data_IF_764587349947
#
_entry.id   IF_764587349947
#
_cell.length_a   1.000
_cell.length_b   1.000
_cell.length_c   1.000
_cell.angle_alpha   90.00
_cell.angle_beta   90.00
_cell.angle_gamma   90.00
#
_symmetry.space_group_name_H-M   'P 1'
#
loop_
_entity.id
_entity.type
_entity.pdbx_description
1 polymer ?
#
# COMPACT_ATOMS: atom_id res chain seq x y z
N UNK A 1 24.32 -3.28 1.35
CA UNK A 1 23.72 -2.50 0.49
C UNK A 1 23.09 -1.20 1.21
N UNK A 2 23.49 0.24 0.98
CA UNK A 2 23.26 1.17 1.75
C UNK A 2 21.92 1.82 0.41
N UNK A 3 20.88 1.99 1.43
CA UNK A 3 19.80 2.41 1.13
C UNK A 3 18.98 3.79 0.85
N UNK A 4 19.14 4.66 -0.11
CA UNK A 4 18.10 5.89 0.63
C UNK A 4 16.74 6.10 0.51
N UNK A 5 16.12 5.83 1.45
CA UNK A 5 14.68 5.98 1.91
C UNK A 5 14.19 7.46 1.74
N UNK A 6 13.37 7.81 0.66
CA UNK A 6 13.08 9.70 0.28
C UNK A 6 11.12 9.62 0.71
N UNK A 7 10.95 10.50 0.86
CA UNK A 7 9.40 10.24 1.54
C UNK A 7 8.83 11.81 2.09
N UNK A 8 7.44 11.90 1.66
CA UNK A 8 6.99 12.92 2.41
C UNK A 8 6.76 12.92 3.78
N UNK A 9 7.37 13.73 4.45
CA UNK A 9 7.72 14.00 6.33
C UNK A 9 6.54 13.47 6.79
N UNK A 10 4.64 13.95 6.16
CA UNK A 10 3.71 13.91 6.48
C UNK A 10 3.15 12.94 5.97
N UNK A 11 4.04 11.92 5.24
CA UNK A 11 2.70 10.48 4.47
C UNK A 11 2.82 9.49 5.76
N UNK A 12 1.25 9.88 5.33
CA UNK A 12 -0.32 8.74 6.75
C UNK A 12 0.39 7.17 6.40
N UNK A 13 0.73 7.01 5.53
CA UNK A 13 1.43 5.27 5.77
C UNK A 13 2.50 5.35 6.31
N UNK A 14 3.51 5.97 6.83
CA UNK A 14 4.63 6.00 7.67
C UNK A 14 4.74 6.92 9.31
N UNK A 15 3.62 7.28 9.04
CA UNK A 15 3.24 8.11 10.71
C UNK A 15 1.72 7.33 11.24
N UNK A 16 1.60 7.73 12.72
CA UNK A 16 0.67 7.73 13.81
C UNK A 16 0.29 5.83 13.36
N UNK A 17 -0.98 5.55 14.11
CA UNK A 17 -1.60 4.33 14.16
C UNK A 17 -0.95 3.58 13.08
N UNK A 18 -0.99 4.12 11.50
CA UNK A 18 -0.54 3.63 10.60
C UNK A 18 0.69 2.85 10.64
N UNK A 19 1.58 3.49 11.48
CA UNK A 19 3.20 3.24 11.51
C UNK A 19 3.30 1.40 11.99
N UNK A 20 2.96 0.93 12.84
CA UNK A 20 3.13 0.46 13.83
C UNK A 20 2.47 -0.85 13.02
N UNK A 21 1.68 -1.18 12.61
CA UNK A 21 0.71 -2.68 12.31
C UNK A 21 0.06 -2.25 10.88
N UNK A 22 0.54 -1.74 9.95
CA UNK A 22 -0.04 -2.19 8.51
C UNK A 22 0.70 -2.20 8.15
N UNK A 23 0.19 -3.70 6.76
CA UNK A 23 1.39 -4.45 6.31
C UNK A 23 2.48 -3.75 5.27
N UNK A 24 2.49 -2.84 5.29
CA UNK A 24 3.55 -1.76 4.47
C UNK A 24 4.48 -1.51 5.42
N UNK A 25 4.36 -1.02 6.68
CA UNK A 25 5.20 -1.11 7.57
C UNK A 25 6.33 -2.44 7.56
N UNK A 26 5.54 -3.54 7.91
CA UNK A 26 6.07 -4.89 7.94
C UNK A 26 7.35 -4.99 7.33
N UNK A 27 7.01 -4.80 6.10
CA UNK A 27 8.24 -4.53 4.88
C UNK A 27 9.18 -3.83 5.21
N UNK A 28 8.88 -2.23 5.46
CA UNK A 28 10.13 -1.26 5.95
C UNK A 28 10.94 -1.86 7.09
N UNK A 29 10.48 -2.50 8.34
CA UNK A 29 10.70 -3.53 9.57
C UNK A 29 11.76 -4.27 9.11
N UNK A 30 11.18 -4.96 7.98
CA UNK A 30 11.94 -6.01 7.83
C UNK A 30 12.97 -5.76 6.92
N UNK A 31 13.68 -4.75 5.90
CA UNK A 31 14.61 -4.23 5.55
C UNK A 31 15.49 -3.58 6.32
N UNK A 32 15.10 -2.99 7.16
CA UNK A 32 15.77 -2.55 8.65
C UNK A 32 16.70 -3.50 9.20
N UNK A 33 15.86 -4.87 9.66
CA UNK A 33 16.47 -5.58 10.08
C UNK A 33 17.04 -6.78 9.68
N UNK A 34 17.54 -6.75 8.27
CA UNK A 34 18.31 -7.67 7.55
C UNK A 34 19.63 -6.84 7.58
N UNK A 35 20.61 -7.60 8.20
CA UNK A 35 21.98 -7.10 8.39
C UNK A 35 22.91 -6.82 7.42
N UNK A 36 22.29 -7.03 5.55
CA UNK A 36 22.86 -6.76 4.70
C UNK A 36 22.20 -5.12 4.07
N UNK A 37 21.67 -4.63 4.80
CA UNK A 37 20.98 -3.36 4.02
C UNK A 37 20.83 -2.40 5.17
N UNK A 38 21.44 -1.26 5.18
CA UNK A 38 21.83 -0.13 5.65
C UNK A 38 20.59 0.87 5.05
N UNK A 39 19.45 1.71 6.01
CA UNK A 39 18.55 2.19 5.34
C UNK A 39 18.87 3.32 6.14
N UNK A 40 19.32 4.67 5.63
CA UNK A 40 19.33 5.76 5.66
C UNK A 40 17.58 6.86 4.82
N UNK A 41 16.95 7.29 6.23
CA UNK A 41 15.83 8.13 6.24
C UNK A 41 15.84 9.83 5.60
N UNK A 42 15.57 9.83 4.84
CA UNK A 42 15.36 11.37 4.23
C UNK A 42 13.46 11.96 4.24
N UNK A 43 13.33 12.06 5.61
CA UNK A 43 11.86 12.84 5.41
C UNK A 43 12.07 14.58 4.62
N UNK A 44 11.11 14.69 3.97
CA UNK A 44 11.17 16.02 3.23
C UNK A 44 9.65 15.97 2.93
N UNK A 45 9.33 18.24 3.18
CA UNK A 45 8.05 18.57 2.53
C UNK A 45 7.90 18.57 1.78
N UNK A 46 9.03 19.44 0.86
CA UNK A 46 8.62 19.76 -0.66
C UNK A 46 9.93 19.56 -1.43
N UNK A 47 11.05 19.72 -0.98
CA UNK A 47 12.29 20.01 -2.16
C UNK A 47 13.08 18.86 -1.21
N UNK A 48 13.74 17.94 -2.33
CA UNK A 48 14.76 17.21 -1.66
C UNK A 48 15.73 17.13 -2.73
N UNK A 49 17.08 17.81 -2.35
CA UNK A 49 18.19 17.76 -3.15
C UNK A 49 19.18 16.31 -3.34
N UNK A 50 18.85 15.57 -3.94
CA UNK A 50 19.59 14.32 -4.41
C UNK A 50 21.22 14.31 -5.01
N UNK A 51 21.48 15.29 -4.90
CA UNK A 51 23.20 15.40 -4.92
C UNK A 51 23.82 14.88 -3.78
N UNK A 52 23.37 15.55 -2.73
CA UNK A 52 23.87 14.56 -1.50
C UNK A 52 23.48 13.34 -1.34
N UNK A 53 23.31 12.37 -2.35
CA UNK A 53 23.82 11.51 -2.17
C UNK A 53 24.41 10.40 -2.99
N UNK A 54 25.09 11.47 -3.97
CA UNK A 54 25.87 10.66 -4.93
C UNK A 54 27.19 9.84 -4.15
N UNK A 55 27.61 9.33 -4.75
CA UNK A 55 28.70 8.33 -4.31
C UNK A 55 28.69 7.68 -2.87
N UNK A 56 27.26 7.72 -2.08
CA UNK A 56 27.05 7.39 -0.90
C UNK A 56 25.81 6.37 -0.89
N UNK A 57 25.13 6.15 -1.48
CA UNK A 57 24.17 4.66 -1.57
C UNK A 57 24.21 4.14 -3.01
N UNK A 58 24.03 3.17 -2.73
CA UNK A 58 23.62 2.07 -4.07
C UNK A 58 21.74 2.14 -4.62
N UNK A 59 21.12 2.29 -3.93
CA UNK A 59 20.03 2.66 -4.44
C UNK A 59 19.28 3.58 -3.46
N UNK A 60 17.91 4.07 -4.12
CA UNK A 60 17.02 5.35 -3.90
C UNK A 60 16.00 4.84 -3.59
N UNK A 61 15.15 4.04 -2.42
CA UNK A 61 13.70 3.77 -2.23
C UNK A 61 12.78 5.17 -2.02
N UNK A 62 11.94 4.71 -3.24
CA UNK A 62 10.81 5.72 -2.93
C UNK A 62 9.11 4.75 -2.67
N UNK A 63 8.82 5.39 -1.28
CA UNK A 63 7.91 3.98 -1.16
C UNK A 63 6.70 4.26 -1.71
N UNK A 64 5.99 5.28 -1.67
CA UNK A 64 4.50 5.37 -2.23
C UNK A 64 4.41 6.26 -4.06
N UNK A 65 4.92 6.10 -5.06
CA UNK A 65 4.63 6.82 -5.68
C UNK A 65 3.54 7.26 -6.42
N UNK A 66 3.56 8.19 -5.25
CA UNK A 66 2.09 9.47 -5.63
C UNK A 66 2.38 11.04 -4.94
N UNK A 67 1.82 11.59 -5.00
CA UNK A 67 1.63 13.19 -4.59
C UNK A 67 1.46 13.09 -3.18
N UNK A 68 1.29 12.19 -2.07
CA UNK A 68 1.06 12.02 -0.99
C UNK A 68 2.05 11.82 -0.33
N UNK A 69 2.79 10.63 -0.66
CA UNK A 69 3.57 9.85 -0.54
C UNK A 69 5.22 10.53 -0.38
N UNK A 70 5.35 10.89 -1.39
CA UNK A 70 6.46 12.11 -2.21
C UNK A 70 6.82 13.18 -1.87
N UNK A 71 7.99 13.76 -1.61
CA UNK A 71 7.88 15.33 -1.89
C UNK A 71 8.22 16.11 -3.10
N UNK A 72 7.43 17.12 -3.22
CA UNK A 72 6.99 17.52 -4.51
C UNK A 72 7.99 18.10 -5.56
N UNK A 73 9.31 17.99 -5.27
CA UNK A 73 10.31 17.94 -6.38
C UNK A 73 11.31 16.91 -5.41
N UNK A 74 12.39 16.37 -6.37
CA UNK A 74 13.55 15.58 -6.23
C UNK A 74 14.67 16.18 -6.92
N UNK A 75 15.05 17.30 -6.73
CA UNK A 75 16.52 17.95 -7.53
C UNK A 75 17.67 16.82 -7.80
N UNK A 76 17.91 17.56 -9.06
CA UNK A 76 19.01 16.58 -9.33
C UNK A 76 19.09 14.44 -9.11
N UNK A 77 17.91 14.08 -9.35
CA UNK A 77 18.22 12.74 -9.45
C UNK A 77 17.87 12.41 -10.56
N UNK A 78 17.56 13.14 -11.64
CA UNK A 78 18.15 12.78 -13.47
C UNK A 78 19.89 12.55 -13.30
N UNK A 79 20.25 13.15 -12.94
CA UNK A 79 21.88 12.99 -12.76
C UNK A 79 22.29 12.44 -12.12
N UNK A 80 21.90 11.44 -10.89
CA UNK A 80 22.74 10.48 -10.42
C UNK A 80 22.59 8.98 -11.14
N UNK A 81 23.49 8.25 -11.40
CA UNK A 81 23.91 7.02 -11.79
C UNK A 81 23.49 5.93 -10.26
N UNK A 82 22.32 6.06 -9.57
CA UNK A 82 21.52 5.41 -8.79
C UNK A 82 20.38 4.25 -9.20
N UNK A 83 20.00 3.41 -9.53
CA UNK A 83 19.13 3.07 -9.41
C UNK A 83 17.72 3.39 -8.47
N UNK A 84 17.13 3.68 -9.01
CA UNK A 84 15.44 4.10 -8.27
C UNK A 84 14.30 3.37 -8.17
N UNK A 85 13.76 2.48 -7.02
CA UNK A 85 13.04 1.29 -6.74
C UNK A 85 11.69 2.07 -6.64
N UNK A 86 10.17 1.78 -6.60
CA UNK A 86 9.50 2.42 -6.12
C UNK A 86 8.44 1.65 -5.70
N UNK A 87 8.02 1.47 -4.79
CA UNK A 87 6.53 1.04 -4.07
C UNK A 87 5.36 1.48 -5.36
N UNK A 88 4.61 0.88 -5.92
CA UNK A 88 3.54 0.91 -6.97
C UNK A 88 2.20 1.23 -5.88
N UNK A 89 2.09 2.30 -6.20
CA UNK A 89 0.47 3.12 -5.54
C UNK A 89 -0.78 2.21 -6.21
N UNK A 90 -1.99 2.37 -5.26
CA UNK A 90 -2.90 1.59 -5.60
C UNK A 90 -3.58 2.32 -7.32
N UNK A 91 -3.68 0.81 -7.42
CA UNK A 91 -4.01 0.60 -9.20
C UNK A 91 -4.90 1.92 -9.84
N UNK A 92 -5.80 1.86 -8.91
CA UNK A 92 -7.09 3.34 -9.37
C UNK A 92 -6.04 4.48 -9.49
N UNK A 93 -4.69 4.70 -8.65
CA UNK A 93 -3.94 5.79 -8.92
C UNK A 93 -2.74 6.14 -9.69
N UNK A 94 -3.09 4.65 -11.05
CA UNK A 94 -1.81 4.28 -11.93
C UNK A 94 -1.68 5.30 -12.87
N UNK A 95 -2.74 5.96 -13.40
CA UNK A 95 -2.97 7.18 -14.41
C UNK A 95 -2.18 8.46 -13.58
N UNK A 96 -2.36 8.95 -12.61
CA UNK A 96 -1.39 9.87 -12.06
C UNK A 96 0.59 9.37 -11.85
N UNK A 97 0.16 8.51 -10.95
CA UNK A 97 1.41 7.74 -10.86
C UNK A 97 2.38 7.61 -12.09
N UNK A 98 1.78 7.22 -12.93
CA UNK A 98 2.73 7.35 -14.33
C UNK A 98 3.59 8.62 -14.81
N UNK A 99 2.81 9.61 -14.46
CA UNK A 99 2.71 10.93 -14.54
C UNK A 99 4.46 11.39 -13.76
N UNK A 100 4.92 10.72 -12.29
CA UNK A 100 5.95 10.56 -12.09
C UNK A 100 7.19 9.55 -12.20
N UNK A 101 6.91 8.24 -12.93
CA UNK A 101 7.46 7.33 -13.85
C UNK A 101 9.39 7.92 -13.99
N UNK A 102 9.11 9.05 -14.94
CA UNK A 102 9.57 9.72 -15.62
C UNK A 102 10.61 10.95 -14.87
N UNK A 103 9.83 11.88 -13.74
CA UNK A 103 10.20 12.96 -13.23
C UNK A 103 11.06 12.22 -12.03
N UNK A 104 11.00 11.00 -11.36
CA UNK A 104 11.66 10.70 -10.54
C UNK A 104 12.85 9.61 -10.64
N UNK A 105 12.53 9.21 -12.38
CA UNK A 105 13.83 8.72 -12.52
C UNK A 105 13.44 7.01 -12.35
N UNK A 106 12.49 6.76 -11.82
CA UNK A 106 11.95 5.18 -11.24
C UNK A 106 12.10 4.22 -12.56
N UNK A 107 13.43 3.07 -11.92
CA UNK A 107 13.82 2.23 -12.71
C UNK A 107 13.16 1.15 -13.02
N UNK A 108 12.88 0.92 -11.19
CA UNK A 108 12.05 -0.33 -10.90
C UNK A 108 10.40 0.01 -9.82
N UNK A 109 9.46 -1.14 -10.13
CA UNK A 109 8.34 -1.04 -9.29
C UNK A 109 7.99 -2.35 -8.77
N UNK A 110 7.71 -2.29 -7.35
CA UNK A 110 7.19 -3.47 -6.96
C UNK A 110 6.28 -3.43 -6.08
N UNK A 111 5.34 -4.81 -6.01
CA UNK A 111 4.25 -4.67 -4.95
C UNK A 111 3.82 -5.69 -5.02
N UNK A 112 2.77 -6.28 -4.03
CA UNK A 112 1.80 -7.48 -4.10
C UNK A 112 1.52 -8.34 -5.11
N UNK A 113 1.26 -7.40 -6.32
CA UNK A 113 0.34 -7.62 -7.39
C UNK A 113 1.49 -9.01 -8.52
N UNK A 114 0.05 -9.65 -8.96
CA UNK A 114 0.79 -10.43 -10.34
C UNK A 114 1.36 -9.34 -11.11
N UNK A 115 2.68 -9.23 -11.96
CA UNK A 115 2.96 -8.38 -13.24
C UNK A 115 1.91 -8.26 -14.29
N UNK A 116 1.33 -9.27 -14.64
CA UNK A 116 0.48 -9.11 -15.63
C UNK A 116 -0.92 -7.95 -14.96
N UNK A 117 -1.40 -7.84 -13.84
CA UNK A 117 -2.29 -7.05 -13.22
C UNK A 117 -1.23 -5.61 -13.48
N UNK A 118 0.18 -5.51 -12.80
CA UNK A 118 0.26 -4.41 -13.52
C UNK A 118 0.70 -4.02 -14.31
N UNK A 119 0.59 -4.63 -15.23
CA UNK A 119 0.83 -3.88 -16.58
C UNK A 119 -0.77 -3.67 -17.63
N UNK A 120 -1.78 -3.86 -17.07
CA UNK A 120 -3.14 -3.74 -17.53
C UNK A 120 -3.35 -2.05 -17.15
N UNK A 121 -2.03 -1.65 -16.08
CA UNK A 121 -2.71 -0.09 -15.43
C UNK A 121 -1.31 0.78 -15.73
N UNK A 122 -0.31 0.03 -16.34
CA UNK A 122 1.31 0.79 -16.43
C UNK A 122 1.41 0.73 -17.33
N UNK A 123 2.31 0.95 -18.91
CA UNK A 123 3.09 0.64 -19.82
C UNK A 123 3.87 -0.71 -19.69
N UNK A 124 3.88 -1.45 -20.79
CA UNK A 124 4.33 -2.80 -20.96
C UNK A 124 6.10 -2.40 -20.50
N UNK A 125 6.55 -1.33 -20.90
CA UNK A 125 7.72 -1.27 -20.87
C UNK A 125 8.14 -0.60 -19.31
N UNK A 126 7.58 -0.28 -18.13
CA UNK A 126 8.12 -0.58 -16.79
C UNK A 126 8.61 -1.74 -16.25
N UNK A 127 9.70 -1.75 -15.82
CA UNK A 127 10.36 -3.16 -15.00
C UNK A 127 9.19 -2.72 -13.62
N UNK A 128 8.65 -4.52 -13.21
CA UNK A 128 7.90 -4.63 -12.23
C UNK A 128 8.66 -6.07 -11.31
N UNK A 129 8.43 -5.97 -10.40
CA UNK A 129 8.54 -7.49 -9.73
C UNK A 129 7.42 -7.54 -8.55
N UNK A 130 6.77 -8.44 -8.33
CA UNK A 130 6.02 -8.92 -7.76
C UNK A 130 6.92 -9.79 -6.11
N UNK A 131 6.42 -9.07 -5.36
CA UNK A 131 6.92 -9.18 -3.46
C UNK A 131 5.98 -9.48 -2.99
N UNK A 132 5.98 -10.69 -2.31
CA UNK A 132 4.97 -11.46 -1.32
C UNK A 132 5.42 -10.33 0.07
N UNK A 133 4.72 -9.55 0.42
CA UNK A 133 4.42 -9.20 1.65
C UNK A 133 4.24 -10.29 2.97
N UNK A 134 5.09 -10.33 3.63
CA UNK A 134 5.18 -11.40 4.85
C UNK A 134 3.94 -10.63 6.23
N UNK A 135 3.63 -11.98 6.63
CA UNK A 135 2.81 -11.59 7.66
C UNK A 135 3.80 -10.75 8.79
N UNK A 136 3.70 -10.35 10.11
CA UNK A 136 4.18 -10.10 11.27
C UNK A 136 3.72 -10.85 12.37
N UNK A 137 4.38 -11.76 12.52
CA UNK A 137 4.72 -13.11 13.40
C UNK A 137 3.75 -12.80 14.46
N UNK A 138 4.47 -11.21 15.81
CA UNK A 138 4.09 -11.23 16.99
C UNK A 138 2.40 -11.00 16.67
N UNK A 139 1.63 -10.78 15.42
CA UNK A 139 0.14 -10.43 15.60
C UNK A 139 -0.30 -11.53 15.30
N UNK A 140 0.44 -12.99 15.62
CA UNK A 140 -0.18 -14.12 15.39
C UNK A 140 0.09 -15.28 16.53
N UNK A 141 0.94 -14.82 17.19
CA UNK A 141 0.94 -15.57 18.91
C UNK A 141 0.18 -16.07 19.52
N UNK A 142 -0.81 -15.38 19.66
CA UNK A 142 -2.07 -15.72 20.36
C UNK A 142 -3.13 -15.76 19.49
N UNK A 143 -3.51 -16.97 18.97
CA UNK A 143 -4.96 -17.02 17.96
C UNK A 143 -5.90 -17.73 18.75
N UNK A 144 -6.60 -17.31 18.43
CA UNK A 144 -7.78 -18.30 19.14
C UNK A 144 -8.21 -19.38 18.00
N UNK A 145 -8.63 -20.42 19.34
CA UNK A 145 -8.67 -21.81 18.93
C UNK A 145 -9.90 -22.07 18.02
N UNK A 146 -9.40 -22.68 16.93
CA UNK A 146 -10.85 -22.59 15.68
C UNK A 146 -12.30 -23.11 16.06
N UNK A 147 -12.18 -23.68 17.07
CA UNK A 147 -13.50 -24.52 17.80
C UNK A 147 -14.13 -23.26 18.75
N UNK A 148 -13.63 -22.36 19.36
CA UNK A 148 -14.35 -21.35 19.88
C UNK A 148 -14.36 -19.90 19.17
N UNK A 149 -14.03 -19.70 17.70
CA UNK A 149 -14.73 -19.01 16.56
C UNK A 149 -16.36 -18.69 16.32
N UNK A 150 -16.62 -18.02 16.16
CA UNK A 150 -17.94 -17.71 15.19
C UNK A 150 -18.12 -18.61 13.78
N UNK A 151 -18.88 -19.32 13.44
CA UNK A 151 -18.71 -20.65 12.76
C UNK A 151 -19.65 -20.29 11.58
N UNK A 152 -21.30 -19.46 12.48
CA UNK A 152 -22.54 -19.42 11.87
C UNK A 152 -22.07 -17.95 11.08
N UNK A 153 -21.35 -17.15 11.16
CA UNK A 153 -20.97 -15.88 10.61
C UNK A 153 -19.87 -15.74 9.99
N UNK A 154 -19.50 -14.93 8.88
CA UNK A 154 -18.58 -14.69 8.17
C UNK A 154 -18.59 -12.66 7.84
N UNK A 155 -17.48 -12.47 8.84
CA UNK A 155 -17.56 -11.05 8.83
C UNK A 155 -16.74 -10.69 7.54
N UNK A 156 -17.48 -9.50 6.95
CA UNK A 156 -17.11 -8.48 5.99
C UNK A 156 -16.53 -7.36 6.54
N UNK A 157 -15.64 -6.78 6.56
CA UNK A 157 -14.74 -5.68 7.09
C UNK A 157 -14.35 -4.94 6.50
N UNK A 158 -14.33 -4.78 4.81
CA UNK A 158 -14.18 -3.96 3.71
C UNK A 158 -14.97 -2.96 3.65
N UNK A 159 -14.42 -2.13 2.94
CA UNK A 159 -14.66 -0.66 2.69
C UNK A 159 -15.62 -0.74 1.64
N UNK A 160 -17.26 -0.37 1.81
CA UNK A 160 -18.18 -0.06 0.86
C UNK A 160 -18.51 0.88 0.04
N UNK A 161 -17.71 2.22 0.62
CA UNK A 161 -17.05 3.60 -0.68
C UNK A 161 -18.61 3.93 -0.39
N UNK A 162 -18.26 5.10 -1.43
CA UNK A 162 -19.80 6.34 -1.76
C UNK A 162 -20.37 5.49 -2.92
N UNK A 163 -21.31 4.95 -2.83
CA UNK A 163 -22.44 4.28 -4.06
C UNK A 163 -23.57 5.31 -4.75
N UNK A 164 -23.61 6.20 -4.07
CA UNK A 164 -24.36 7.59 -4.88
C UNK A 164 -24.10 7.67 -6.22
N UNK A 165 -25.36 8.25 -7.16
CA UNK A 165 -24.69 8.32 -8.76
C UNK A 165 -23.68 8.99 -8.82
N UNK A 166 -23.72 10.64 -8.25
CA UNK A 166 -22.58 11.40 -9.09
C UNK A 166 -21.18 10.72 -8.65
N UNK A 167 -21.07 10.02 -7.41
CA UNK A 167 -19.48 9.24 -7.44
C UNK A 167 -19.21 8.35 -8.15
N UNK A 168 -20.12 7.23 -8.75
CA UNK A 168 -20.29 6.22 -9.76
C UNK A 168 -19.74 6.80 -10.72
N UNK A 169 -20.25 7.58 -11.41
CA UNK A 169 -20.20 8.81 -12.49
C UNK A 169 -18.59 8.76 -12.71
N UNK A 170 -18.14 9.77 -11.43
CA UNK A 170 -17.04 10.41 -11.47
C UNK A 170 -15.93 9.20 -11.55
N UNK A 171 -16.13 8.21 -10.80
CA UNK A 171 -14.84 7.39 -10.56
C UNK A 171 -14.81 6.11 -12.12
N UNK A 172 -16.24 5.89 -12.45
CA UNK A 172 -15.82 5.03 -13.89
C UNK A 172 -14.97 6.44 -14.96
N UNK A 173 -15.65 7.54 -15.04
CA UNK A 173 -14.65 8.38 -15.64
C UNK A 173 -13.30 8.56 -15.40
N UNK A 174 -12.70 8.20 -13.96
CA UNK A 174 -11.58 8.83 -13.56
C UNK A 174 -10.57 7.34 -13.61
N UNK A 175 -11.20 6.61 -13.53
CA UNK A 175 -10.62 4.92 -13.42
C UNK A 175 -11.32 4.03 -14.57
N UNK A 176 -11.45 4.47 -15.75
CA UNK A 176 -12.23 3.44 -16.27
C UNK A 176 -11.48 1.90 -16.34
N UNK A 177 -10.53 1.89 -16.22
CA UNK A 177 -10.05 0.32 -16.41
C UNK A 177 -10.07 -0.23 -14.69
N UNK A 178 -9.93 0.55 -13.54
CA UNK A 178 -10.10 0.02 -12.20
C UNK A 178 -11.63 0.42 -12.18
N UNK A 179 -12.51 -1.13 -11.73
CA UNK A 179 -14.19 -0.33 -11.45
C UNK A 179 -14.16 -1.23 -10.01
N UNK A 180 -13.95 -0.37 -8.94
CA UNK A 180 -13.74 -0.44 -7.39
C UNK A 180 -15.46 -0.74 -7.06
N UNK A 181 -16.32 0.27 -7.96
CA UNK A 181 -17.42 -0.24 -7.55
C UNK A 181 -17.83 -1.41 -7.81
N UNK A 182 -18.04 -2.11 -8.73
CA UNK A 182 -18.14 -3.44 -8.46
C UNK A 182 -18.01 -4.22 -7.13
N UNK A 183 -16.96 -3.74 -6.80
CA UNK A 183 -16.55 -4.47 -5.13
C UNK A 183 -17.50 -3.87 -4.13
N UNK A 184 -17.36 -2.36 -4.04
CA UNK A 184 -18.31 -1.76 -3.00
C UNK A 184 -19.68 -2.43 -3.49
N UNK A 185 -20.35 -2.55 -4.67
CA UNK A 185 -21.93 -3.47 -4.58
C UNK A 185 -21.91 -4.61 -4.16
N UNK A 186 -21.05 -5.23 -4.52
CA UNK A 186 -21.07 -6.34 -3.67
C UNK A 186 -20.97 -6.95 -2.54
N UNK A 187 -19.87 -6.11 -2.14
CA UNK A 187 -20.18 -5.85 -0.67
C UNK A 187 -21.60 -5.65 -0.10
N UNK A 188 -21.79 -4.24 -0.48
CA UNK A 188 -23.19 -3.91 0.32
C UNK A 188 -24.35 -4.87 0.22
N UNK A 189 -24.43 -5.93 -1.08
CA UNK A 189 -25.20 -6.78 -1.29
C UNK A 189 -24.92 -7.92 -0.01
N UNK A 190 -23.68 -8.42 -0.29
CA UNK A 190 -23.44 -9.30 1.09
C UNK A 190 -23.83 -8.66 2.34
N UNK A 191 -23.55 -7.13 2.92
CA UNK A 191 -23.79 -7.07 4.15
C UNK A 191 -25.47 -7.37 4.35
N UNK A 192 -26.28 -7.23 3.67
CA UNK A 192 -27.46 -7.43 3.46
C UNK A 192 -27.68 -9.04 4.06
N UNK A 193 -27.32 -10.03 3.72
CA UNK A 193 -27.33 -11.80 4.58
C UNK A 193 -27.27 -11.72 5.47
N UNK A 194 -28.25 -12.40 6.32
CA UNK A 194 -28.16 -12.83 7.53
C UNK A 194 -27.44 -13.08 8.09
N UNK A 195 -26.42 -14.25 7.62
CA UNK A 195 -25.20 -14.82 8.30
C UNK A 195 -24.01 -13.81 7.50
N UNK A 196 -24.31 -12.79 7.38
CA UNK A 196 -22.59 -11.63 7.26
C UNK A 196 -22.71 -10.58 8.37
N UNK A 197 -21.95 -10.67 9.32
CA UNK A 197 -21.59 -9.29 10.07
C UNK A 197 -20.72 -8.54 9.24
N UNK A 198 -21.32 -6.96 9.53
CA UNK A 198 -20.12 -5.70 8.64
C UNK A 198 -20.55 -4.84 9.94
N UNK A 199 -18.82 -4.63 9.67
CA UNK A 199 -18.13 -3.67 10.18
C UNK A 199 -17.83 -2.53 8.81
N UNK A 200 -18.08 -1.20 9.32
CA UNK A 200 -17.54 -0.19 8.35
C UNK A 200 -17.16 0.62 9.86
N UNK A 201 -16.58 0.56 10.33
CA UNK A 201 -15.22 0.77 11.01
C UNK A 201 -14.16 0.83 11.57
N UNK A 202 -13.59 -0.11 10.72
CA UNK A 202 -12.21 -0.46 10.28
C UNK A 202 -11.06 0.03 10.25
N UNK A 203 -11.36 1.02 9.02
CA UNK A 203 -10.27 2.47 9.19
C UNK A 203 -10.10 2.77 10.39
N UNK A 204 -10.63 3.00 11.17
CA UNK A 204 -10.66 4.12 12.02
C UNK A 204 -10.21 3.36 13.53
N UNK A 205 -11.23 2.28 13.96
CA UNK A 205 -11.22 1.83 15.53
C UNK A 205 -10.28 0.30 15.18
N UNK A 206 -10.49 -0.32 14.39
CA UNK A 206 -9.53 -1.78 14.28
C UNK A 206 -8.11 -1.68 13.32
N UNK A 207 -7.50 -0.53 13.45
CA UNK A 207 -5.75 -0.21 13.00
C UNK A 207 -5.06 -0.89 13.79
N UNK A 208 -4.04 -1.61 13.45
CA UNK A 208 -3.04 -2.26 14.08
C UNK A 208 -3.79 -3.31 14.73
N UNK A 209 -3.22 -3.33 16.32
CA UNK A 209 -3.54 -4.79 17.03
C UNK A 209 -4.93 -4.93 16.54
N UNK A 210 -5.77 -4.25 16.76
CA UNK A 210 -7.16 -4.65 17.01
C UNK A 210 -8.02 -5.55 15.51
N UNK A 211 -7.49 -4.75 14.56
CA UNK A 211 -7.63 -5.68 12.92
C UNK A 211 -7.29 -7.38 13.84
N UNK A 212 -6.06 -7.44 13.77
CA UNK A 212 -5.99 -9.28 14.01
C UNK A 212 -6.97 -9.72 14.88
N UNK A 213 -7.38 -9.43 16.29
CA UNK A 213 -8.03 -9.61 16.94
C UNK A 213 -9.53 -9.83 16.23
N UNK A 214 -10.16 -8.75 15.71
CA UNK A 214 -11.60 -9.02 15.34
C UNK A 214 -11.34 -10.18 14.41
N UNK A 215 -10.33 -10.59 13.03
CA UNK A 215 -10.10 -11.15 12.05
C UNK A 215 -10.89 -12.76 12.85
N UNK A 216 -9.63 -13.00 14.47
CA UNK A 216 -9.47 -14.38 14.52
C UNK A 216 -11.06 -14.98 15.51
N UNK A 217 -11.89 -13.68 15.88
CA UNK A 217 -13.25 -14.23 16.14
C UNK A 217 -14.19 -15.15 14.61
N UNK A 218 -13.52 -14.95 13.85
CA UNK A 218 -14.66 -15.69 12.70
C UNK A 218 -13.19 -16.79 12.29
N UNK A 219 -14.78 -17.99 11.90
CA UNK A 219 -14.01 -19.00 10.90
C UNK A 219 -13.80 -18.54 9.92
N UNK A 220 -14.75 -17.19 9.05
CA UNK A 220 -14.58 -16.95 7.68
C UNK A 220 -14.47 -15.20 7.23
N UNK A 221 -13.99 -15.10 6.37
CA UNK A 221 -14.23 -13.30 6.31
C UNK A 221 -14.27 -13.12 4.80
N UNK A 222 -15.06 -11.89 4.36
CA UNK A 222 -15.05 -11.65 2.89
C UNK A 222 -13.81 -10.70 2.90
N UNK A 223 -12.75 -11.53 2.22
CA UNK A 223 -10.99 -10.67 1.91
C UNK A 223 -11.92 -10.20 -0.29
N UNK A 224 -11.74 -9.13 0.01
CA UNK A 224 -11.73 -8.07 -1.42
C UNK A 224 -10.73 -6.91 -1.48
#
# INVERSE_FOLDING_TARGET
IKVAFIYHENNPYLLGTHYDNVYYNFFMKALRENDEIEIKDFPTKEIFDASILKNKFDIILLYENNEYGMPSEIRGIQELDIPVIAKEADPGAAKKSIKFHKKWKIDYYFHFHHEDFFHEQYPSNFKYKTIIFGLEPRLYQKVMPFEKRISNKILNSGNVGNLKIPSRIINTIKNPKWNALSCYKLRTMCNKLPYVDYTSTLQHEFVGDKYPLLLEKYCSAIAA
#
